data_IF_529833317503
#
_entry.id   IF_529833317503
#
_cell.length_a   1.000
_cell.length_b   1.000
_cell.length_c   1.000
_cell.angle_alpha   90.00
_cell.angle_beta   90.00
_cell.angle_gamma   90.00
#
_symmetry.space_group_name_H-M   'P 1'
#
loop_
_entity.id
_entity.type
_entity.pdbx_description
1 polymer ?
#
# COMPACT_ATOMS: atom_id res chain seq x y z
N UNK A 1 43.32 -0.64 22.58
CA UNK A 1 42.07 -0.19 22.16
C UNK A 1 41.67 0.77 23.87
N UNK A 2 41.92 1.79 23.57
CA UNK A 2 41.92 3.06 24.39
C UNK A 2 39.97 3.38 24.14
N UNK A 3 39.18 3.19 24.49
CA UNK A 3 37.60 3.52 24.59
C UNK A 3 37.26 4.89 24.61
N UNK A 4 37.93 6.44 24.59
CA UNK A 4 37.76 7.33 24.41
C UNK A 4 37.83 8.27 23.01
N UNK A 5 37.84 7.68 22.26
CA UNK A 5 37.68 7.74 20.91
C UNK A 5 36.76 8.05 20.01
N UNK A 6 35.53 7.52 20.98
CA UNK A 6 34.03 7.98 20.46
C UNK A 6 33.19 8.82 20.89
N UNK A 7 33.44 9.66 21.89
CA UNK A 7 32.96 10.79 22.84
C UNK A 7 33.08 12.12 21.94
N UNK A 8 34.17 12.56 20.95
CA UNK A 8 34.38 13.52 20.48
C UNK A 8 33.86 13.90 19.26
N UNK A 9 33.02 12.92 18.37
CA UNK A 9 32.31 12.81 17.15
C UNK A 9 31.17 13.26 17.53
N UNK A 10 30.67 13.20 18.82
CA UNK A 10 28.97 13.66 19.03
C UNK A 10 29.10 15.49 19.43
N UNK A 11 30.14 15.62 19.66
CA UNK A 11 30.10 17.11 20.31
C UNK A 11 31.00 18.60 19.69
N UNK A 12 31.19 18.19 18.52
CA UNK A 12 31.44 18.72 17.21
C UNK A 12 30.54 18.90 16.03
N UNK A 13 29.40 19.12 15.90
CA UNK A 13 28.71 19.78 15.01
C UNK A 13 27.84 21.08 15.46
N UNK A 14 28.15 22.67 14.80
CA UNK A 14 27.20 23.76 15.64
C UNK A 14 25.70 23.71 15.05
N UNK A 15 25.10 24.41 15.85
CA UNK A 15 23.73 24.84 15.58
C UNK A 15 23.54 26.04 14.37
N UNK A 16 22.72 25.69 13.79
CA UNK A 16 21.71 26.61 13.19
C UNK A 16 21.60 26.73 11.54
N UNK A 17 21.24 26.02 10.45
CA UNK A 17 20.67 26.70 9.44
C UNK A 17 19.11 26.84 9.38
N UNK A 18 18.66 27.66 9.43
CA UNK A 18 17.11 27.93 8.78
C UNK A 18 17.42 27.84 7.58
N UNK A 19 17.99 26.94 6.94
CA UNK A 19 17.36 27.08 5.40
C UNK A 19 15.79 26.97 5.01
N UNK A 20 15.61 27.65 5.18
CA UNK A 20 13.76 27.80 4.39
C UNK A 20 13.58 26.43 3.61
N UNK A 21 12.98 25.14 3.22
CA UNK A 21 12.76 24.55 2.20
C UNK A 21 11.73 25.23 1.37
N UNK A 22 12.85 26.07 0.74
CA UNK A 22 11.53 26.11 -0.63
C UNK A 22 10.65 25.19 -0.31
N UNK A 23 9.16 25.13 -0.70
CA UNK A 23 8.37 24.08 -0.92
C UNK A 23 8.23 24.42 -2.71
N UNK A 24 9.31 23.21 -2.87
CA UNK A 24 8.74 23.09 -4.01
C UNK A 24 7.03 22.32 -3.90
N UNK A 25 6.37 23.08 -4.18
CA UNK A 25 5.15 22.90 -4.87
C UNK A 25 5.35 21.79 -5.17
N UNK A 26 5.86 20.63 -5.52
CA UNK A 26 5.41 19.26 -6.27
C UNK A 26 4.13 19.09 -5.82
N UNK A 27 3.20 19.52 -6.91
CA UNK A 27 2.09 19.35 -6.92
C UNK A 27 2.45 17.99 -6.92
N UNK A 28 1.23 17.50 -5.38
CA UNK A 28 1.26 15.95 -5.08
C UNK A 28 -0.20 16.11 -5.95
N UNK A 29 0.43 15.17 -7.00
CA UNK A 29 -0.98 14.98 -7.76
C UNK A 29 -1.46 14.15 -7.25
N UNK A 30 -2.72 14.60 -7.08
CA UNK A 30 -3.78 14.03 -6.00
C UNK A 30 -3.79 12.81 -6.28
N UNK A 31 -3.39 11.54 -6.22
CA UNK A 31 -3.70 10.30 -6.90
C UNK A 31 -5.02 10.13 -6.30
N UNK A 32 -5.78 9.96 -6.93
CA UNK A 32 -7.52 9.40 -7.02
C UNK A 32 -7.32 8.20 -6.79
N UNK A 33 -7.73 8.01 -5.47
CA UNK A 33 -7.53 6.63 -5.09
C UNK A 33 -9.09 5.61 -5.65
N UNK A 34 -9.31 4.76 -6.19
CA UNK A 34 -10.11 4.12 -7.52
C UNK A 34 -11.01 3.90 -5.79
N UNK A 35 -12.45 4.04 -6.40
CA UNK A 35 -13.31 3.35 -5.76
C UNK A 35 -13.15 1.62 -6.02
N UNK A 36 -13.92 0.84 -4.92
CA UNK A 36 -13.91 0.01 -5.02
C UNK A 36 -14.31 -0.83 -6.12
N UNK A 37 -14.62 -0.49 -6.58
CA UNK A 37 -15.27 -1.57 -8.02
C UNK A 37 -14.24 -0.84 -8.86
N UNK A 38 -13.79 0.12 -9.49
CA UNK A 38 -12.37 0.64 -10.26
C UNK A 38 -11.51 -0.09 -10.17
N UNK A 39 -11.04 -0.57 -8.76
CA UNK A 39 -9.30 -1.00 -8.04
C UNK A 39 -10.01 -2.45 -8.33
N UNK A 40 -11.02 -3.27 -8.57
CA UNK A 40 -11.49 -4.04 -8.37
C UNK A 40 -11.35 -4.92 -10.23
N UNK A 41 -11.90 -3.20 -11.65
CA UNK A 41 -11.86 -3.43 -12.58
C UNK A 41 -10.73 -3.45 -13.19
N UNK A 42 -9.37 -2.93 -12.10
CA UNK A 42 -8.36 -2.60 -12.93
C UNK A 42 -7.38 -3.81 -12.51
N UNK A 43 -7.52 -4.68 -11.37
CA UNK A 43 -7.45 -5.95 -11.09
C UNK A 43 -7.53 -7.03 -11.99
N UNK A 44 -8.62 -7.16 -12.62
CA UNK A 44 -9.02 -7.97 -13.09
C UNK A 44 -8.29 -7.94 -14.79
N UNK A 45 -8.56 -6.48 -15.21
CA UNK A 45 -7.95 -6.20 -16.29
C UNK A 45 -6.37 -6.96 -16.43
N UNK A 46 -5.51 -6.62 -15.36
CA UNK A 46 -4.02 -6.61 -15.01
C UNK A 46 -3.81 -8.30 -15.07
N UNK A 47 -4.88 -8.81 -14.42
CA UNK A 47 -4.56 -10.34 -14.32
C UNK A 47 -4.83 -10.87 -15.77
N UNK A 48 -5.76 -10.65 -16.44
CA UNK A 48 -5.94 -10.90 -18.24
C UNK A 48 -5.01 -11.04 -18.48
N UNK A 49 -4.28 -9.47 -18.54
CA UNK A 49 -2.81 -9.21 -19.24
C UNK A 49 -1.75 -10.10 -18.83
N UNK A 50 -1.56 -9.96 -17.60
CA UNK A 50 -1.12 -11.16 -16.98
C UNK A 50 -0.55 -12.74 -16.96
N UNK A 51 -1.64 -12.65 -17.65
CA UNK A 51 -2.07 -14.56 -17.89
C UNK A 51 -1.57 -14.72 -19.59
N UNK A 52 -1.73 -13.54 -20.22
CA UNK A 52 -1.22 -13.64 -22.07
C UNK A 52 0.16 -13.35 -22.05
N UNK A 53 0.79 -13.28 -20.70
CA UNK A 53 2.54 -12.84 -20.99
C UNK A 53 3.38 -14.14 -21.27
N UNK A 54 4.46 -13.94 -22.27
CA UNK A 54 5.37 -15.82 -21.90
C UNK A 54 5.70 -16.34 -20.57
N UNK A 55 6.15 -14.70 -19.93
CA UNK A 55 6.49 -15.33 -18.37
C UNK A 55 5.72 -15.72 -17.49
N UNK A 56 4.41 -15.85 -17.85
CA UNK A 56 3.25 -16.37 -16.87
C UNK A 56 3.89 -17.68 -16.21
N UNK A 57 3.80 -17.57 -14.72
CA UNK A 57 4.52 -18.69 -13.94
C UNK A 57 2.89 -19.01 -13.22
N UNK A 58 2.74 -20.31 -13.61
CA UNK A 58 1.09 -20.80 -12.92
C UNK A 58 0.92 -20.16 -11.83
N UNK A 59 2.34 -20.68 -11.01
CA UNK A 59 1.83 -20.31 -9.22
C UNK A 59 1.77 -18.66 -9.08
N UNK A 60 2.38 -17.93 -9.94
CA UNK A 60 2.51 -16.56 -9.60
C UNK A 60 1.40 -16.21 -9.96
N UNK A 61 0.39 -16.47 -11.16
CA UNK A 61 -0.66 -16.53 -11.29
C UNK A 61 -1.74 -16.82 -10.66
N UNK A 62 -1.78 -17.69 -10.33
CA UNK A 62 -2.57 -18.76 -9.28
C UNK A 62 -2.84 -17.63 -7.68
N UNK A 63 -1.31 -17.69 -7.18
CA UNK A 63 -1.45 -16.56 -5.88
C UNK A 63 -1.94 -15.35 -6.42
N UNK A 64 -1.75 -14.51 -7.06
CA UNK A 64 -2.70 -13.53 -7.52
C UNK A 64 -4.10 -13.88 -7.64
N UNK A 65 -4.78 -14.82 -8.04
CA UNK A 65 -6.05 -14.94 -8.24
C UNK A 65 -6.57 -15.12 -6.82
N UNK A 66 -5.64 -15.79 -5.79
CA UNK A 66 -6.12 -16.23 -4.65
C UNK A 66 -6.12 -14.93 -4.16
N UNK A 67 -5.43 -14.27 -4.29
CA UNK A 67 -5.96 -12.80 -3.41
C UNK A 67 -6.81 -11.94 -4.00
N UNK A 68 -7.11 -11.93 -5.35
CA UNK A 68 -8.62 -11.42 -6.19
C UNK A 68 -9.78 -11.98 -5.14
N UNK A 69 -9.87 -13.36 -5.05
CA UNK A 69 -10.99 -14.24 -4.23
C UNK A 69 -11.02 -13.91 -2.65
N UNK A 70 -9.54 -13.87 -2.09
CA UNK A 70 -9.62 -13.46 -0.70
C UNK A 70 -10.29 -12.04 -0.24
N UNK A 71 -9.95 -11.22 -1.46
CA UNK A 71 -10.76 -9.84 -1.09
C UNK A 71 -12.45 -9.67 -1.77
N UNK A 72 -12.61 -10.35 -2.90
CA UNK A 72 -13.92 -10.98 -3.02
C UNK A 72 -14.80 -11.27 -2.03
N UNK A 73 -13.80 -12.27 -1.25
CA UNK A 73 -14.91 -13.26 -0.17
C UNK A 73 -14.81 -11.95 1.29
N UNK A 74 -14.24 -11.43 1.53
CA UNK A 74 -13.94 -10.24 2.20
C UNK A 74 -15.17 -8.95 2.11
N UNK A 75 -15.48 -8.71 0.95
CA UNK A 75 -17.01 -7.59 0.76
C UNK A 75 -17.79 -8.61 0.61
N UNK A 76 -18.10 -10.13 0.77
CA UNK A 76 -19.05 -10.29 0.50
C UNK A 76 -19.80 -10.83 2.11
N UNK A 77 -18.63 -10.79 2.89
CA UNK A 77 -18.57 -11.29 4.14
C UNK A 77 -19.42 -10.29 4.89
N UNK A 78 -18.83 -8.47 4.56
CA UNK A 78 -19.43 -7.48 5.29
C UNK A 78 -20.87 -7.28 4.21
N UNK A 79 -21.13 -7.39 3.82
CA UNK A 79 -22.29 -8.12 2.99
C UNK A 79 -23.40 -8.79 3.24
N UNK A 80 -22.73 -9.10 4.38
CA UNK A 80 -23.75 -10.37 5.34
C UNK A 80 -24.30 -9.90 5.77
N UNK A 81 -25.52 -9.38 5.50
CA UNK A 81 -27.02 -8.48 6.47
C UNK A 81 -26.67 -9.00 7.44
N UNK A 82 -26.65 -7.98 8.60
CA UNK A 82 -26.89 -8.01 10.20
C UNK A 82 -28.02 -8.56 10.45
N UNK A 83 -27.82 -9.49 11.32
CA UNK A 83 -29.09 -10.80 11.68
C UNK A 83 -29.85 -9.87 12.24
N UNK A 84 -31.37 -9.69 11.89
CA UNK A 84 -32.64 -8.42 12.39
C UNK A 84 -32.24 -8.49 14.01
N UNK A 85 -31.81 -10.07 14.67
CA UNK A 85 -31.93 -9.88 15.84
C UNK A 85 -30.52 -8.81 16.66
N UNK A 86 -29.42 -8.69 15.37
CA UNK A 86 -28.71 -7.59 15.96
C UNK A 86 -29.02 -5.86 15.78
N UNK A 87 -30.09 -6.10 15.32
CA UNK A 87 -30.77 -4.72 15.16
C UNK A 87 -31.77 -4.61 16.35
N UNK A 88 -32.32 -5.68 16.87
CA UNK A 88 -33.58 -5.47 17.39
C UNK A 88 -32.73 -5.58 19.19
N UNK A 89 -32.61 -4.04 19.64
CA UNK A 89 -32.37 -3.77 21.62
C UNK A 89 -33.62 -4.20 22.08
#
# INVERSE_FOLDING_TARGET
MNGEEIVDFVSKKPADNEEEQQAAEEEEERTVVPTHREAFAHLDAALLWFEEQEECDGRRLLSLKSIRDLAARKRQSLLKQMLITDYIK
#
